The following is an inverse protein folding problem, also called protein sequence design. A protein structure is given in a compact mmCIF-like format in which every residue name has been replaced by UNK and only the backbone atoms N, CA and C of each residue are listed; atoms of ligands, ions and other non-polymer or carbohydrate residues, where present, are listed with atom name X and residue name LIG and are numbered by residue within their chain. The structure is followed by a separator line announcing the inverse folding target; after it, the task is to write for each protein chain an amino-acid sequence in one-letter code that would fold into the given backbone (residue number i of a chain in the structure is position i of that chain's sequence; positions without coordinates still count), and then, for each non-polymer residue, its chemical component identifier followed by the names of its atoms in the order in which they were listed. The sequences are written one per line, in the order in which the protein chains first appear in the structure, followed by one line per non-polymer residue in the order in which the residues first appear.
data_IF_162742030741
#
_entry.id   IF_162742030741
#
_cell.length_a   1.000
_cell.length_b   1.000
_cell.length_c   1.000
_cell.angle_alpha   90.00
_cell.angle_beta   90.00
_cell.angle_gamma   90.00
#
_symmetry.space_group_name_H-M   'P 1'
#
loop_
_entity.id
_entity.type
_entity.pdbx_description
1 polymer ?
#
# COMPACT_ATOMS: atom_id res chain seq x y z
N UNK A 1 5.72 -17.95 15.87
CA UNK A 1 7.10 -17.80 15.28
C UNK A 1 6.63 -17.22 13.81
N UNK A 2 6.59 -16.22 13.71
CA UNK A 2 6.40 -15.94 12.60
C UNK A 2 7.74 -16.12 11.58
N UNK A 3 7.25 -16.76 10.34
CA UNK A 3 8.08 -16.94 9.43
C UNK A 3 8.49 -15.30 8.64
N UNK A 4 9.23 -14.53 8.33
CA UNK A 4 9.08 -13.39 7.76
C UNK A 4 9.39 -14.18 6.15
N UNK A 5 8.62 -14.11 5.78
CA UNK A 5 8.68 -14.40 4.03
C UNK A 5 9.69 -13.31 3.32
N UNK A 6 10.61 -13.41 3.43
CA UNK A 6 11.44 -12.88 2.44
C UNK A 6 10.91 -12.65 1.05
N UNK A 7 10.00 -11.51 0.33
CA UNK A 7 9.16 -11.61 -0.79
C UNK A 7 10.12 -10.92 -2.02
N UNK A 8 10.19 -11.98 -2.66
CA UNK A 8 11.28 -11.20 -4.19
C UNK A 8 10.02 -10.76 -5.18
N UNK A 9 9.37 -9.62 -5.40
CA UNK A 9 8.40 -9.92 -6.73
C UNK A 9 8.99 -9.05 -7.78
N UNK A 10 9.00 -9.98 -8.84
CA UNK A 10 9.94 -9.39 -10.48
C UNK A 10 8.74 -8.69 -10.86
N UNK A 11 8.63 -7.89 -11.06
CA UNK A 11 7.66 -6.89 -12.15
C UNK A 11 7.31 -7.34 -13.79
N UNK A 12 8.19 -7.43 -14.26
CA UNK A 12 8.38 -7.65 -15.77
C UNK A 12 9.83 -8.51 -16.24
N UNK A 13 9.83 -9.30 -16.82
CA UNK A 13 10.61 -10.38 -17.01
C UNK A 13 10.56 -10.51 -18.25
N UNK A 14 11.59 -9.49 -19.27
CA UNK A 14 11.93 -9.99 -21.39
C UNK A 14 13.13 -10.70 -21.47
N UNK A 15 12.83 -12.33 -21.84
CA UNK A 15 13.89 -13.24 -22.42
C UNK A 15 13.89 -12.74 -23.61
N UNK A 16 15.18 -12.61 -24.61
CA UNK A 16 15.36 -12.62 -26.01
C UNK A 16 15.85 -13.75 -26.27
N UNK A 17 15.55 -14.59 -27.52
CA UNK A 17 15.91 -15.61 -28.12
C UNK A 17 15.11 -17.00 -28.59
N UNK A 18 15.45 -17.94 -29.05
CA UNK A 18 15.03 -19.23 -29.26
C UNK A 18 14.09 -19.52 -27.86
N UNK A 19 12.69 -19.76 -28.14
CA UNK A 19 11.58 -20.12 -27.79
C UNK A 19 11.58 -21.13 -26.35
N UNK A 20 12.69 -22.14 -26.87
CA UNK A 20 13.23 -23.15 -26.21
C UNK A 20 14.18 -22.53 -24.95
N UNK A 21 15.11 -21.00 -25.12
CA UNK A 21 16.09 -20.85 -24.35
C UNK A 21 15.09 -20.00 -23.71
N UNK A 22 14.15 -19.30 -23.89
CA UNK A 22 13.43 -18.28 -23.07
C UNK A 22 12.67 -19.35 -21.98
N UNK A 23 11.61 -20.59 -22.31
CA UNK A 23 10.96 -21.09 -21.47
C UNK A 23 11.81 -21.46 -20.41
N UNK A 24 13.04 -22.11 -20.56
CA UNK A 24 14.24 -22.52 -19.70
C UNK A 24 14.48 -21.28 -18.59
N UNK A 25 14.98 -20.40 -19.27
CA UNK A 25 15.54 -19.35 -18.41
C UNK A 25 14.42 -18.60 -17.45
N UNK A 26 12.99 -18.53 -17.52
CA UNK A 26 12.48 -17.85 -17.06
C UNK A 26 12.23 -19.48 -15.77
N UNK A 27 11.74 -20.56 -15.79
CA UNK A 27 11.73 -21.55 -14.97
C UNK A 27 13.02 -21.32 -14.33
N UNK A 28 14.34 -21.00 -14.69
CA UNK A 28 15.59 -21.03 -13.96
C UNK A 28 15.77 -19.96 -12.73
N UNK A 29 15.01 -18.86 -13.73
CA UNK A 29 14.86 -17.52 -12.62
C UNK A 29 13.88 -17.30 -11.48
N UNK A 30 12.13 -18.40 -11.54
CA UNK A 30 11.76 -18.32 -10.97
C UNK A 30 11.93 -19.46 -9.83
N UNK A 31 12.63 -20.28 -9.43
CA UNK A 31 13.46 -20.86 -8.69
C UNK A 31 14.69 -20.46 -8.19
N UNK A 32 14.99 -19.31 -8.42
CA UNK A 32 16.57 -18.70 -8.05
C UNK A 32 16.30 -17.73 -6.84
N UNK A 33 17.51 -18.37 -5.90
CA UNK A 33 18.12 -17.42 -4.77
C UNK A 33 17.83 -16.25 -5.13
N UNK A 34 16.97 -15.17 -5.10
CA UNK A 34 17.56 -13.50 -5.23
C UNK A 34 17.87 -13.15 -4.17
N UNK A 35 18.84 -12.59 -4.22
CA UNK A 35 19.86 -11.47 -3.24
C UNK A 35 18.67 -10.84 -2.33
N UNK A 36 18.96 -11.07 -1.05
CA UNK A 36 18.02 -10.49 0.06
C UNK A 36 18.33 -8.77 0.59
N UNK A 37 18.03 -7.60 0.65
CA UNK A 37 18.54 -6.41 1.37
C UNK A 37 19.03 -6.85 2.67
N UNK A 38 19.99 -6.63 3.23
CA UNK A 38 20.21 -6.42 4.76
C UNK A 38 19.17 -5.50 5.74
N UNK A 39 18.77 -6.81 6.29
CA UNK A 39 18.22 -6.48 8.06
C UNK A 39 16.69 -5.92 7.37
N UNK A 40 16.01 -5.11 7.62
CA UNK A 40 14.21 -5.05 7.29
C UNK A 40 14.50 -3.91 5.58
N UNK A 41 15.58 -3.62 5.28
CA UNK A 41 15.30 -3.28 3.93
C UNK A 41 14.63 -2.87 3.07
N UNK A 42 13.76 -2.19 2.02
CA UNK A 42 13.21 -2.43 0.83
C UNK A 42 13.94 -1.69 -0.25
N UNK A 43 14.11 -3.17 -1.25
CA UNK A 43 15.27 -2.13 -2.28
C UNK A 43 14.10 -2.48 -3.62
N UNK A 44 13.82 -1.24 -4.67
CA UNK A 44 13.49 -1.30 -5.45
C UNK A 44 14.58 -1.34 -6.56
N UNK A 45 14.67 -2.40 -7.53
CA UNK A 45 15.31 -2.42 -8.72
C UNK A 45 14.46 -2.01 -10.15
N UNK A 46 14.93 -1.09 -10.55
CA UNK A 46 14.57 -0.52 -11.79
C UNK A 46 14.81 -1.16 -12.93
N UNK A 47 15.72 -1.81 -13.17
CA UNK A 47 15.81 -2.71 -14.64
C UNK A 47 17.42 -3.13 -14.37
N UNK A 48 17.19 -4.45 -14.20
CA UNK A 48 18.50 -5.34 -14.76
C UNK A 48 18.43 -6.04 -16.02
N UNK A 49 19.80 -5.86 -16.48
CA UNK A 49 19.99 -6.13 -17.69
C UNK A 49 21.33 -7.11 -18.26
N UNK A 50 21.34 -8.24 -18.76
CA UNK A 50 22.68 -9.51 -18.57
C UNK A 50 22.11 -9.36 -20.22
N UNK A 51 23.39 -9.67 -20.89
CA UNK A 51 23.36 -10.40 -22.79
C UNK A 51 24.29 -11.20 -22.39
N UNK A 52 24.21 -12.63 -21.99
CA UNK A 52 24.89 -13.99 -21.87
C UNK A 52 24.14 -15.07 -22.62
N UNK A 53 25.12 -16.44 -22.86
CA UNK A 53 24.87 -17.49 -23.20
C UNK A 53 23.51 -18.09 -22.32
N UNK A 54 22.98 -18.85 -21.95
CA UNK A 54 21.40 -19.07 -21.89
C UNK A 54 22.06 -20.01 -20.17
N UNK A 55 22.83 -20.95 -20.04
CA UNK A 55 24.03 -21.44 -19.16
C UNK A 55 24.48 -19.99 -18.17
N UNK A 56 24.19 -19.29 -18.06
CA UNK A 56 25.20 -17.95 -17.59
C UNK A 56 24.04 -17.03 -17.19
N UNK A 57 23.14 -17.07 -18.04
CA UNK A 57 21.87 -15.93 -17.89
C UNK A 57 21.72 -15.82 -16.24
N UNK A 58 21.19 -16.39 -15.46
CA UNK A 58 20.95 -16.63 -14.46
C UNK A 58 22.30 -15.96 -13.28
N UNK A 59 23.12 -16.82 -13.75
CA UNK A 59 24.09 -16.51 -12.47
C UNK A 59 24.80 -15.08 -12.66
N UNK A 60 24.92 -14.74 -13.95
CA UNK A 60 25.06 -13.06 -14.12
C UNK A 60 23.99 -11.97 -13.40
N UNK A 61 22.71 -12.57 -13.89
CA UNK A 61 21.75 -11.88 -13.06
C UNK A 61 21.14 -11.83 -11.54
N UNK A 62 21.62 -12.85 -11.20
CA UNK A 62 21.71 -12.87 -9.83
C UNK A 62 23.09 -12.02 -9.14
N UNK A 63 23.82 -12.05 -10.01
CA UNK A 63 25.14 -11.38 -9.67
C UNK A 63 24.80 -9.67 -9.65
N UNK A 64 24.11 -9.03 -11.06
CA UNK A 64 23.67 -7.93 -11.06
C UNK A 64 22.73 -7.51 -9.93
N UNK A 65 22.01 -8.35 -9.56
CA UNK A 65 21.01 -8.04 -8.39
C UNK A 65 21.57 -7.84 -7.31
N UNK A 66 22.37 -8.61 -6.55
CA UNK A 66 23.38 -8.61 -5.84
C UNK A 66 24.61 -7.28 -5.50
N UNK A 67 24.77 -6.79 -6.82
CA UNK A 67 25.50 -5.87 -6.63
C UNK A 67 24.28 -4.42 -6.40
N UNK A 68 23.24 -4.31 -7.14
CA UNK A 68 22.23 -2.94 -7.39
C UNK A 68 22.08 -3.33 -5.45
N UNK A 69 21.67 -4.60 -5.06
CA UNK A 69 21.22 -4.76 -3.68
C UNK A 69 21.89 -4.87 -2.55
N UNK A 70 23.35 -4.87 -2.63
CA UNK A 70 24.41 -4.88 -1.84
C UNK A 70 25.19 -3.45 -2.03
N UNK A 71 25.51 -3.12 -3.25
CA UNK A 71 26.14 -1.84 -3.43
C UNK A 71 25.72 -0.55 -4.03
N UNK A 72 24.58 -1.05 -5.07
CA UNK A 72 23.74 0.29 -5.46
C UNK A 72 23.12 1.40 -5.21
N UNK A 73 24.06 2.26 -5.51
CA UNK A 73 24.14 3.85 -4.85
C UNK A 73 23.62 4.57 -5.62
N UNK A 74 23.04 4.23 -7.21
CA UNK A 74 22.51 5.57 -8.30
C UNK A 74 21.16 5.56 -8.39
N UNK A 75 20.26 6.74 -7.47
CA UNK A 75 18.75 6.60 -7.44
C UNK A 75 17.65 6.36 -8.42
N UNK A 76 18.52 6.72 -9.89
CA UNK A 76 17.85 6.08 -11.21
C UNK A 76 17.45 5.10 -11.28
N UNK A 77 18.51 4.41 -10.58
CA UNK A 77 18.65 2.74 -11.06
C UNK A 77 18.05 1.96 -9.75
N UNK A 78 18.00 2.06 -8.92
CA UNK A 78 17.86 1.43 -7.27
C UNK A 78 17.52 2.70 -6.48
N UNK A 79 15.97 2.26 -5.96
CA UNK A 79 15.75 2.99 -4.50
C UNK A 79 15.47 2.29 -3.57
N UNK A 80 16.03 2.72 -2.47
CA UNK A 80 16.15 2.16 -0.87
C UNK A 80 15.59 2.56 0.30
N UNK A 81 14.61 1.89 0.72
CA UNK A 81 14.25 2.17 2.11
C UNK A 81 14.62 1.77 3.50
N UNK A 82 14.35 2.18 4.28
CA UNK A 82 15.20 1.33 5.75
C UNK A 82 14.37 0.21 6.19
N UNK A 83 13.16 0.32 6.39
CA UNK A 83 12.10 -0.47 6.34
C UNK A 83 10.78 -0.57 5.49
N UNK A 84 9.85 -1.21 5.64
CA UNK A 84 8.70 -1.38 5.13
C UNK A 84 7.82 0.04 5.68
N UNK A 85 8.10 0.66 6.94
CA UNK A 85 7.56 2.10 7.66
C UNK A 85 7.71 2.83 6.76
N UNK A 86 8.80 3.21 6.55
CA UNK A 86 9.80 4.41 5.81
C UNK A 86 8.80 4.31 4.21
N UNK A 87 8.95 3.34 3.82
CA UNK A 87 8.61 3.17 2.56
C UNK A 87 6.86 4.09 2.50
N UNK A 88 6.22 3.02 3.27
CA UNK A 88 4.74 3.71 3.42
C UNK A 88 4.75 4.89 3.64
N UNK A 89 5.73 5.67 4.92
CA UNK A 89 5.40 6.76 5.04
C UNK A 89 5.68 7.79 3.75
N UNK A 90 7.19 7.13 2.69
CA UNK A 90 7.49 8.13 1.84
C UNK A 90 6.17 7.76 0.54
N UNK A 91 5.96 6.73 0.35
CA UNK A 91 4.67 6.51 -0.58
C UNK A 91 3.52 7.75 -0.28
N UNK A 92 2.77 7.87 1.24
CA UNK A 92 1.79 8.53 1.37
C UNK A 92 1.83 10.02 1.67
N UNK A 93 3.49 10.34 1.25
CA UNK A 93 4.23 11.74 1.24
C UNK A 93 4.16 11.74 0.03
N UNK A 94 4.71 11.10 -1.02
CA UNK A 94 4.22 11.24 -2.58
C UNK A 94 3.12 11.17 -3.30
N UNK A 95 2.17 10.76 -2.43
CA UNK A 95 0.43 10.49 -2.82
C UNK A 95 0.32 12.11 -2.60
N UNK A 96 0.35 12.74 -1.57
CA UNK A 96 0.07 13.77 -0.69
C UNK A 96 0.28 15.01 -1.22
N UNK A 97 1.65 14.71 -2.20
CA UNK A 97 2.47 16.11 -2.88
C UNK A 97 2.29 15.99 -4.27
N UNK A 98 1.29 14.90 -5.12
CA UNK A 98 0.86 14.70 -6.49
C UNK A 98 2.60 14.06 -6.98
N UNK A 99 3.64 13.84 -6.25
CA UNK A 99 4.57 13.34 -6.98
C UNK A 99 4.52 11.77 -7.31
N UNK A 100 3.57 10.95 -6.65
CA UNK A 100 3.85 9.81 -6.85
C UNK A 100 3.85 9.04 -8.20
N UNK A 101 3.03 9.96 -8.99
CA UNK A 101 3.12 9.33 -10.76
C UNK A 101 4.44 9.83 -11.38
N UNK A 102 5.34 10.41 -10.84
CA UNK A 102 6.65 10.84 -11.35
C UNK A 102 7.77 9.63 -10.93
N UNK A 103 7.71 9.05 -10.24
CA UNK A 103 8.47 8.44 -9.63
C UNK A 103 8.04 6.99 -10.10
N UNK A 104 8.95 5.78 -10.52
CA UNK A 104 9.46 4.90 -11.47
C UNK A 104 8.70 3.54 -10.43
N UNK A 105 9.56 3.68 -8.84
CA UNK A 105 9.42 2.89 -8.21
C UNK A 105 7.96 2.87 -7.77
N UNK A 106 7.12 3.78 -7.74
CA UNK A 106 5.80 3.38 -7.55
C UNK A 106 4.80 2.89 -8.45
N UNK A 107 5.12 3.01 -9.62
CA UNK A 107 4.62 2.69 -10.94
C UNK A 107 3.71 0.91 -11.05
N UNK A 108 4.41 0.32 -9.84
CA UNK A 108 3.64 -1.47 -9.45
C UNK A 108 2.17 -0.84 -8.79
N UNK A 109 2.36 0.18 -8.02
CA UNK A 109 1.04 0.60 -7.59
C UNK A 109 0.30 2.41 -8.61
N UNK A 110 0.11 1.76 -10.06
CA UNK A 110 -0.45 2.98 -10.89
C UNK A 110 -1.87 3.05 -10.39
N UNK A 111 -2.62 1.86 -9.55
CA UNK A 111 -4.01 1.56 -9.34
C UNK A 111 -4.47 2.50 -8.59
N UNK A 112 -3.66 2.68 -7.28
CA UNK A 112 -3.54 3.62 -6.14
C UNK A 112 -2.73 5.01 -6.84
N UNK A 113 -2.33 5.24 -7.65
CA UNK A 113 -1.71 6.44 -8.23
C UNK A 113 -2.94 7.22 -9.16
N UNK A 114 -3.84 5.99 -9.57
CA UNK A 114 -4.71 6.52 -10.63
C UNK A 114 -6.02 7.07 -9.74
N UNK A 115 -6.42 6.87 -8.40
CA UNK A 115 -7.14 7.11 -7.50
C UNK A 115 -7.41 8.70 -6.76
N UNK A 116 -8.14 9.20 -6.99
CA UNK A 116 -7.92 10.24 -5.90
C UNK A 116 -7.70 10.31 -4.78
N UNK A 117 -6.41 11.38 -4.19
CA UNK A 117 -5.57 11.46 -3.53
C UNK A 117 -6.47 11.09 -2.04
N UNK A 118 -7.06 11.28 -1.79
CA UNK A 118 -7.84 11.01 -0.24
C UNK A 118 -8.23 9.68 -0.42
N UNK A 119 -8.90 8.90 -1.30
CA UNK A 119 -8.94 7.71 -1.20
C UNK A 119 -7.00 6.92 -1.28
N UNK A 120 -6.69 7.14 -2.40
CA UNK A 120 -5.36 6.89 -2.31
C UNK A 120 -4.99 6.43 -0.93
N UNK A 121 -4.64 7.52 0.13
CA UNK A 121 -4.35 7.96 1.19
C UNK A 121 -5.22 6.78 2.59
N UNK A 122 -6.47 6.95 2.47
CA UNK A 122 -7.16 5.96 3.20
C UNK A 122 -6.99 5.04 2.42
N UNK A 123 -7.09 3.75 1.64
CA UNK A 123 -6.72 2.64 1.15
C UNK A 123 -4.79 2.48 1.83
N UNK A 124 -4.56 3.10 1.86
CA UNK A 124 -2.86 2.82 2.43
C UNK A 124 -2.81 2.72 3.95
N UNK A 125 -3.43 3.52 3.98
CA UNK A 125 -3.82 3.40 5.99
C UNK A 125 -4.72 2.31 6.63
N UNK A 126 -5.94 2.65 5.96
CA UNK A 126 -6.67 1.00 6.21
C UNK A 126 -5.97 0.03 6.01
N UNK A 127 -5.03 -0.72 5.20
CA UNK A 127 -5.02 -1.97 4.91
C UNK A 127 -3.52 -1.90 5.96
N UNK A 128 -3.15 -1.13 6.09
CA UNK A 128 -2.22 -1.49 7.60
C UNK A 128 -2.52 -0.10 8.60
N UNK A 129 -3.69 -0.97 9.80
CA UNK A 129 -3.83 -0.07 10.83
C UNK A 129 -3.03 -0.28 12.01
N UNK A 130 -2.42 -1.66 12.05
CA UNK A 130 -1.32 -1.69 12.61
C UNK A 130 0.02 -0.78 12.87
N UNK A 131 0.06 -0.43 11.72
CA UNK A 131 1.49 0.35 11.49
C UNK A 131 1.57 1.81 11.77
N UNK A 132 -0.17 2.00 12.01
CA UNK A 132 -0.27 3.77 11.65
C UNK A 132 0.29 4.67 12.83
N UNK A 133 0.57 3.96 14.12
CA UNK A 133 1.45 4.78 15.00
C UNK A 133 2.88 5.24 14.32
N UNK A 134 3.68 4.13 13.90
CA UNK A 134 4.95 3.77 13.41
C UNK A 134 4.77 4.53 12.13
N UNK A 135 3.93 5.08 11.15
CA UNK A 135 3.61 5.77 9.76
C UNK A 135 3.36 7.33 10.19
N UNK A 136 2.60 7.71 11.51
CA UNK A 136 2.32 9.13 12.17
C UNK A 136 4.00 9.74 12.52
N UNK A 137 4.98 8.69 13.36
CA UNK A 137 5.93 8.80 13.78
C UNK A 137 7.27 8.87 12.57
N UNK A 138 6.96 7.88 11.54
CA UNK A 138 7.71 8.43 10.23
C UNK A 138 7.98 10.54 9.20
N UNK A 139 6.11 10.19 9.20
CA UNK A 139 5.54 11.30 8.48
C UNK A 139 6.01 12.37 9.35
N UNK A 140 5.89 12.10 10.46
CA UNK A 140 6.53 13.47 11.59
C UNK A 140 7.80 13.71 11.42
N UNK A 141 8.79 13.02 11.26
CA UNK A 141 10.01 12.99 11.27
C UNK A 141 10.67 13.82 9.41
N UNK A 142 9.79 13.05 9.01
CA UNK A 142 9.50 13.87 7.49
C UNK A 142 8.59 15.10 7.37
N UNK A 143 8.51 15.46 8.37
CA UNK A 143 7.61 17.21 8.62
C UNK A 143 6.57 17.12 7.42
N UNK A 144 5.96 15.38 7.06
CA UNK A 144 5.01 15.54 5.85
C UNK A 144 3.29 15.58 6.64
N UNK A 145 3.99 14.62 8.01
CA UNK A 145 2.69 14.38 8.65
C UNK A 145 1.28 16.16 8.38
N UNK A 146 1.13 16.98 7.87
CA UNK A 146 0.28 17.83 8.27
C UNK A 146 -0.12 17.53 7.21
N UNK A 147 0.41 17.61 5.69
CA UNK A 147 0.69 17.44 4.38
C UNK A 147 -0.23 16.02 4.19
N UNK A 148 -0.05 14.91 4.52
CA UNK A 148 -0.87 13.97 4.34
C UNK A 148 -2.16 14.28 5.23
N UNK A 149 -2.71 14.47 6.55
CA UNK A 149 -3.79 14.43 6.99
C UNK A 149 -4.62 15.40 6.43
N UNK A 150 -4.32 16.48 5.61
CA UNK A 150 -5.09 17.67 5.17
C UNK A 150 -5.44 17.47 4.19
N UNK A 151 -4.84 16.14 3.40
CA UNK A 151 -5.27 15.41 1.73
C UNK A 151 -6.36 14.54 2.24
N UNK A 152 -6.76 14.28 3.64
CA UNK A 152 -7.95 13.32 3.70
C UNK A 152 -8.98 14.32 3.57
N UNK A 153 -9.69 13.93 2.76
CA UNK A 153 -11.58 14.24 2.82
C UNK A 153 -12.13 14.18 4.05
N UNK A 154 -13.01 14.75 4.30
CA UNK A 154 -13.90 14.74 5.99
C UNK A 154 -14.77 12.98 5.58
N UNK A 155 -14.69 12.79 4.65
CA UNK A 155 -15.70 11.45 4.51
C UNK A 155 -14.75 10.29 4.69
N UNK A 156 -13.64 10.20 3.75
CA UNK A 156 -12.37 9.18 4.12
C UNK A 156 -11.67 9.01 5.31
N UNK A 157 -12.14 10.35 6.21
CA UNK A 157 -10.96 10.55 7.69
C UNK A 157 -12.27 10.23 8.82
N UNK A 158 -13.31 10.06 8.27
CA UNK A 158 -14.78 9.49 9.27
C UNK A 158 -14.25 7.87 9.14
N UNK A 159 -14.30 7.82 7.57
CA UNK A 159 -14.45 6.04 7.26
C UNK A 159 -12.93 5.30 7.82
N UNK A 160 -11.86 6.12 7.84
CA UNK A 160 -10.63 5.06 8.62
C UNK A 160 -10.75 5.62 10.03
N UNK A 161 -11.05 6.90 10.50
CA UNK A 161 -11.58 6.65 12.14
C UNK A 161 -12.23 4.88 12.65
N UNK A 162 -13.51 5.17 11.63
CA UNK A 162 -14.34 3.75 12.26
C UNK A 162 -13.06 2.26 11.91
N UNK A 163 -12.44 2.36 10.94
CA UNK A 163 -12.00 1.00 10.55
C UNK A 163 -11.26 0.93 12.06
N UNK A 164 -10.06 1.87 12.39
CA UNK A 164 -8.91 2.18 13.55
C UNK A 164 -9.95 1.78 14.40
N UNK A 165 -11.19 2.65 15.14
CA UNK A 165 -12.61 1.75 16.22
C UNK A 165 -12.28 0.69 16.15
N UNK A 166 -12.85 -0.14 15.67
CA UNK A 166 -13.05 -1.42 14.78
C UNK A 166 -12.19 -2.24 15.12
N UNK A 167 -10.85 -2.28 14.42
CA UNK A 167 -9.42 -2.60 14.74
C UNK A 167 -8.94 -2.79 15.67
N UNK A 168 -9.47 -1.54 16.83
CA UNK A 168 -8.74 -1.38 17.91
C UNK A 168 -9.77 -2.27 19.25
N UNK A 169 -10.98 -3.09 18.62
CA UNK A 169 -12.00 -3.37 19.46
C UNK A 169 -13.66 -2.09 20.17
N UNK A 170 -12.76 -0.95 19.47
CA UNK A 170 -13.78 0.54 20.16
C UNK A 170 -15.19 -0.07 18.99
N UNK A 171 -16.62 -0.62 19.41
CA UNK A 171 -17.46 -0.13 18.70
C UNK A 171 -18.02 1.13 18.93
N UNK A 172 -18.25 2.21 17.78
CA UNK A 172 -19.14 2.95 17.48
C UNK A 172 -20.51 3.21 18.34
N UNK A 173 -20.18 3.91 19.54
CA UNK A 173 -21.66 3.97 19.95
C UNK A 173 -22.43 4.64 19.20
N UNK A 174 -23.24 3.71 18.47
CA UNK A 174 -24.05 4.64 17.77
C UNK A 174 -25.04 5.05 18.62
N UNK A 175 -25.26 5.88 18.56
CA UNK A 175 -26.64 7.07 19.56
C UNK A 175 -27.34 6.11 20.44
N UNK A 176 -27.06 5.85 21.48
CA UNK A 176 -27.95 5.63 22.31
C UNK A 176 -29.19 6.13 22.70
N UNK A 177 -29.98 6.71 21.65
CA UNK A 177 -30.94 7.32 22.08
C UNK A 177 -31.45 6.77 22.90
N UNK A 178 -31.47 6.64 24.29
CA UNK A 178 -32.36 6.59 25.35
C UNK A 178 -33.79 7.21 25.01
N UNK A 179 -34.64 6.35 24.31
CA UNK A 179 -35.67 6.37 24.09
C UNK A 179 -36.83 6.61 25.23
N UNK A 180 -36.24 7.43 25.89
CA UNK A 180 -37.33 7.32 27.65
C UNK A 180 -38.79 7.21 27.14
N UNK A 181 -39.54 6.42 28.04
CA UNK A 181 -40.50 6.42 27.96
C UNK A 181 -41.54 7.31 27.74
N UNK A 182 -42.40 7.74 26.68
CA UNK A 182 -43.26 8.65 26.30
C UNK A 182 -44.03 9.38 27.23
N UNK A 183 -43.76 10.23 28.11
CA UNK A 183 -44.92 10.95 28.67
C UNK A 183 -45.77 12.23 27.93
N UNK A 184 -46.53 12.12 27.45
CA UNK A 184 -47.66 12.67 27.17
C UNK A 184 -47.79 14.23 27.22
N UNK A 185 -47.88 15.10 26.31
CA UNK A 185 -48.89 16.21 26.29
C UNK A 185 -48.72 16.92 24.91
N UNK A 186 -49.68 17.81 24.50
CA UNK A 186 -49.71 17.83 23.14
C UNK A 186 -49.31 19.11 22.25
N UNK A 187 -49.47 20.11 21.44
CA UNK A 187 -49.23 20.91 20.51
C UNK A 187 -48.24 22.04 20.29
N UNK A 188 -47.70 22.60 19.46
CA UNK A 188 -48.14 22.55 18.05
C UNK A 188 -46.92 23.79 17.10
N UNK A 189 -46.74 23.50 15.87
CA UNK A 189 -46.26 24.12 15.10
C UNK A 189 -44.95 24.77 14.67
N UNK A 190 -43.68 24.33 14.31
CA UNK A 190 -43.27 25.05 13.19
C UNK A 190 -42.02 24.07 12.52
N UNK A 191 -42.92 23.89 11.27
CA UNK A 191 -42.13 23.70 9.95
C UNK A 191 -40.05 23.65 10.02
N UNK A 192 -39.55 22.34 9.76
CA UNK A 192 -38.74 22.79 9.05
C UNK A 192 -37.78 21.12 8.92
N UNK A 193 -38.18 20.71 7.43
CA UNK A 193 -37.19 20.09 6.52
C UNK A 193 -36.98 18.69 6.84
N UNK A 194 -37.82 17.74 6.20
CA UNK A 194 -37.54 16.13 6.55
C UNK A 194 -36.21 16.17 5.62
N UNK A 195 -35.11 16.00 5.83
CA UNK A 195 -34.29 15.52 5.41
C UNK A 195 -33.99 13.85 5.66
N UNK A 196 -35.30 12.74 5.07
CA UNK A 196 -35.11 11.97 4.62
C UNK A 196 -33.49 11.11 4.22
N UNK A 197 -32.69 10.85 4.85
CA UNK A 197 -31.50 10.14 4.61
C UNK A 197 -30.79 8.83 4.79
N UNK A 198 -31.47 7.84 3.64
CA UNK A 198 -31.69 6.72 3.68
C UNK A 198 -30.05 5.87 4.61
N UNK A 199 -30.49 4.96 5.45
CA UNK A 199 -29.92 4.10 6.26
C UNK A 199 -29.25 3.33 4.11
N UNK A 200 -27.74 3.20 4.15
CA UNK A 200 -27.24 2.38 3.75
C UNK A 200 -26.74 1.71 4.22
N UNK A 201 -27.21 0.73 4.63
CA UNK A 201 -26.42 -0.65 5.19
C UNK A 201 -25.68 -0.93 4.08
N UNK A 202 -24.32 -0.29 4.26
CA UNK A 202 -23.38 -0.64 3.00
C UNK A 202 -23.04 -2.29 3.30
N UNK A 203 -23.87 -3.05 2.76
CA UNK A 203 -23.26 -4.47 2.51
C UNK A 203 -21.53 -4.16 2.16
N UNK A 204 -20.90 -4.34 2.78
CA UNK A 204 -19.45 -4.59 2.54
C UNK A 204 -19.09 -5.33 1.67
N UNK A 205 -19.11 -5.32 -0.14
CA UNK A 205 -18.23 -6.50 -0.50
C UNK A 205 -16.70 -6.56 -0.15
N UNK A 206 -16.86 -8.05 0.46
CA UNK A 206 -15.65 -8.04 0.94
C UNK A 206 -14.45 -8.82 0.04
N UNK A 207 -14.72 -8.55 -1.49
CA UNK A 207 -14.40 -8.93 -2.49
C UNK A 207 -13.40 -7.68 -3.14
N UNK A 208 -13.36 -6.45 -2.27
CA UNK A 208 -11.94 -5.42 -2.93
C UNK A 208 -10.96 -5.93 -2.13
N UNK A 209 -10.99 -6.44 -0.95
CA UNK A 209 -9.82 -7.02 0.15
C UNK A 209 -8.88 -7.81 -0.23
N UNK A 210 -9.61 -8.90 -1.48
CA UNK A 210 -8.42 -9.87 -2.03
C UNK A 210 -7.37 -9.37 -2.97
N UNK A 211 -7.33 -8.24 -3.53
CA UNK A 211 -6.49 -7.68 -4.33
C UNK A 211 -5.08 -7.43 -3.91
N UNK A 212 -4.63 -7.21 -2.72
CA UNK A 212 -3.58 -7.05 -2.21
C UNK A 212 -2.55 -8.36 -1.54
N UNK A 213 -2.71 -9.67 -2.11
CA UNK A 213 -1.94 -10.32 -2.44
C UNK A 213 -0.81 -10.54 -3.29
N UNK A 214 0.89 -10.21 -2.66
CA UNK A 214 1.51 -10.91 -3.79
C UNK A 214 1.15 -12.43 -4.07
N UNK A 215 1.16 -12.55 -5.41
CA UNK A 215 0.65 -13.47 -6.15
C UNK A 215 1.96 -15.03 -5.77
N UNK A 216 0.82 -15.42 -4.72
CA UNK A 216 2.15 -16.87 -4.17
C UNK A 216 1.56 -17.68 -5.85
N UNK A 217 3.28 -18.21 -6.46
CA UNK A 217 3.09 -18.85 -7.39
C UNK A 217 3.88 -19.73 -7.01
#
# INVERSE_FOLDING_TARGET
MLNTLYDTTIGTLRVRGPRADQDAVQQDLQRADWPEAPGQQVVFVRRLKVSQRRDQIRASLLQEARHCVLSGNDPNQVMRFANTQHMLATLLSDLARGDAGRRWYWQRWRQLIAMPVSQALYSVLADHPEQINALTEHLSQQQTLPLVWRRLTEADALQLWRELCWHNGYRDAETTETSAPTATTPNAERHGITHRSNNIAATIPRSVLQRWQPVLV
#
